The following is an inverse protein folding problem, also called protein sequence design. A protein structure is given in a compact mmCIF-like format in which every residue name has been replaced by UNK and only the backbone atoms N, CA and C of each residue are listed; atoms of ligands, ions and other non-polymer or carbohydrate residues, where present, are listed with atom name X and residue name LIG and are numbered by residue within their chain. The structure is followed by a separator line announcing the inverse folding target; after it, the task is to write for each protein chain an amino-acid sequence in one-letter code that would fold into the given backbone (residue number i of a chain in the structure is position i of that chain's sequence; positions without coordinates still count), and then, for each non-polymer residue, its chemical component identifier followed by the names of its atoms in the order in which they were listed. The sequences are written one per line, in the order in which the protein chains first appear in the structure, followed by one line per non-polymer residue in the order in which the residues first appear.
data_IF_389103960383
#
_entry.id   IF_389103960383
#
_cell.length_a   1.000
_cell.length_b   1.000
_cell.length_c   1.000
_cell.angle_alpha   90.00
_cell.angle_beta   90.00
_cell.angle_gamma   90.00
#
_symmetry.space_group_name_H-M   'P 1'
#
loop_
_entity.id
_entity.type
_entity.pdbx_description
1 polymer ?
#
# COMPACT_ATOMS: atom_id res chain seq x y z
N UNK A 1 -3.26 4.13 -22.22
CA UNK A 1 -3.78 4.27 -20.63
C UNK A 1 -4.46 3.00 -20.70
N UNK A 2 -4.81 2.24 -19.97
CA UNK A 2 -5.96 0.74 -20.18
C UNK A 2 -7.04 1.39 -18.78
N UNK A 3 -8.13 1.57 -19.65
CA UNK A 3 -8.96 1.41 -18.53
C UNK A 3 -10.07 0.16 -18.38
N UNK A 4 -9.91 -0.26 -17.33
CA UNK A 4 -10.42 -1.08 -16.55
C UNK A 4 -11.89 -0.88 -15.68
N UNK A 5 -12.85 -1.28 -16.71
CA UNK A 5 -14.36 -1.32 -16.06
C UNK A 5 -14.75 -2.27 -15.34
N UNK A 6 -15.05 -1.36 -14.25
CA UNK A 6 -15.31 -1.70 -12.78
C UNK A 6 -17.15 -1.95 -13.02
N UNK A 7 -17.77 -2.63 -12.29
CA UNK A 7 -19.11 -3.13 -12.15
C UNK A 7 -20.08 -1.70 -12.35
N UNK A 8 -20.75 -1.39 -13.10
CA UNK A 8 -22.20 -1.61 -13.14
C UNK A 8 -23.04 -0.17 -12.50
N UNK A 9 -22.84 1.20 -13.56
CA UNK A 9 -24.09 1.93 -13.32
C UNK A 9 -24.14 2.95 -12.03
N UNK A 10 -23.50 3.08 -10.48
CA UNK A 10 -23.39 4.02 -9.64
C UNK A 10 -22.07 4.68 -9.98
N UNK A 11 -21.50 5.50 -9.50
CA UNK A 11 -20.44 6.29 -8.73
C UNK A 11 -20.05 5.14 -7.44
N UNK A 12 -19.57 4.12 -7.73
CA UNK A 12 -18.82 3.54 -6.26
C UNK A 12 -17.48 3.54 -6.40
N UNK A 13 -17.37 4.75 -4.99
CA UNK A 13 -15.81 4.90 -4.55
C UNK A 13 -14.81 3.75 -4.83
N UNK A 14 -13.97 4.05 -5.27
CA UNK A 14 -12.58 3.03 -5.33
C UNK A 14 -11.46 3.44 -4.77
N UNK A 15 -10.70 2.23 -4.01
CA UNK A 15 -9.15 3.12 -3.22
C UNK A 15 -8.63 1.53 -3.88
N UNK A 16 -7.43 2.28 -4.98
CA UNK A 16 -6.37 1.91 -5.46
C UNK A 16 -5.23 1.36 -4.55
N UNK A 17 -4.57 0.57 -3.97
CA UNK A 17 -3.31 0.31 -3.36
C UNK A 17 -2.10 0.03 -4.15
N UNK A 18 -1.09 0.12 -4.40
CA UNK A 18 -0.05 0.18 -5.18
C UNK A 18 1.40 -1.18 -4.28
N UNK A 19 1.45 -1.65 -4.44
CA UNK A 19 2.19 -2.88 -3.86
C UNK A 19 3.95 -2.55 -4.16
N UNK A 20 4.21 -1.38 -4.77
CA UNK A 20 5.67 -1.20 -5.65
C UNK A 20 5.65 -1.18 -6.43
N UNK A 21 4.18 -1.66 -7.91
CA UNK A 21 4.73 -2.13 -9.01
C UNK A 21 4.57 -3.65 -9.31
N UNK A 22 4.27 -4.43 -8.37
CA UNK A 22 4.34 -6.15 -8.60
C UNK A 22 2.66 -5.98 -8.39
N UNK A 23 1.85 -5.79 -7.93
CA UNK A 23 0.52 -5.86 -7.95
C UNK A 23 -0.38 -4.57 -7.16
N UNK A 24 -1.51 -4.20 -7.62
CA UNK A 24 -2.63 -3.65 -7.00
C UNK A 24 -3.52 -4.13 -6.13
N UNK A 25 -4.00 -3.61 -5.18
CA UNK A 25 -5.30 -4.01 -3.98
C UNK A 25 -6.57 -3.16 -4.81
N UNK A 26 -7.18 -3.17 -5.22
CA UNK A 26 -9.00 -2.67 -5.72
C UNK A 26 -9.83 -3.09 -4.56
N UNK A 27 -10.05 -2.12 -3.57
CA UNK A 27 -11.33 -1.81 -3.02
C UNK A 27 -12.53 -1.03 -3.10
N UNK A 28 -13.34 -1.99 -3.40
CA UNK A 28 -14.65 -0.66 -3.73
C UNK A 28 -15.31 -0.97 -2.57
N UNK A 29 -16.40 0.03 -1.66
CA UNK A 29 -16.85 0.83 -1.31
C UNK A 29 -18.70 0.83 -1.49
N UNK A 30 -19.38 0.77 -0.81
CA UNK A 30 -20.65 0.86 -1.31
C UNK A 30 -21.66 2.16 -1.12
N UNK A 31 -20.55 2.41 0.28
CA UNK A 31 -21.00 4.18 0.34
C UNK A 31 -19.73 4.81 0.48
N UNK A 32 -20.07 6.34 0.03
CA UNK A 32 -19.34 7.43 -0.42
C UNK A 32 -18.20 7.88 0.75
N UNK A 33 -19.06 7.59 1.84
CA UNK A 33 -18.92 7.94 3.28
C UNK A 33 -17.92 7.54 3.96
N UNK A 34 -17.27 6.28 3.44
CA UNK A 34 -16.59 5.38 4.35
C UNK A 34 -14.76 5.50 3.68
N UNK A 35 -14.96 5.69 2.05
CA UNK A 35 -13.79 5.62 1.61
C UNK A 35 -12.46 7.03 1.95
N UNK A 36 -12.95 7.84 2.45
CA UNK A 36 -12.12 9.21 3.12
C UNK A 36 -11.02 8.40 4.26
N UNK A 37 -12.21 7.86 5.29
CA UNK A 37 -11.53 7.18 6.38
C UNK A 37 -10.96 5.97 6.15
N UNK A 38 -11.00 4.83 4.67
CA UNK A 38 -10.35 4.05 4.80
C UNK A 38 -8.59 3.97 4.24
N UNK A 39 -8.99 5.70 3.41
CA UNK A 39 -8.02 5.86 2.46
C UNK A 39 -6.56 6.69 3.65
N UNK A 40 -7.37 7.67 4.59
CA UNK A 40 -6.33 8.11 5.64
C UNK A 40 -5.59 6.56 6.55
N UNK A 41 -6.47 5.94 7.03
CA UNK A 41 -6.11 4.69 8.16
C UNK A 41 -5.22 4.02 7.12
N UNK A 42 -5.28 3.55 5.53
CA UNK A 42 -4.16 3.11 4.86
C UNK A 42 -2.89 3.82 4.64
N UNK A 43 -3.40 5.17 4.41
CA UNK A 43 -2.11 6.25 4.54
C UNK A 43 -1.18 6.21 5.48
N UNK A 44 -1.41 6.24 7.13
CA UNK A 44 -1.63 5.94 7.84
C UNK A 44 -0.56 4.71 8.20
N UNK A 45 -1.18 3.93 8.49
CA UNK A 45 -0.48 2.32 7.94
C UNK A 45 0.76 2.23 7.13
N UNK A 46 0.81 2.65 6.00
CA UNK A 46 1.99 2.93 5.01
C UNK A 46 2.88 3.17 5.47
N UNK A 47 3.04 4.23 6.13
CA UNK A 47 4.09 5.35 6.67
C UNK A 47 4.78 4.98 8.46
N UNK A 48 3.71 4.09 8.94
CA UNK A 48 3.80 3.81 10.61
C UNK A 48 5.40 2.91 10.95
N UNK A 49 6.20 3.12 9.84
CA UNK A 49 7.62 2.53 10.81
C UNK A 49 8.32 3.89 11.32
N UNK A 50 8.22 3.52 12.19
CA UNK A 50 8.79 4.43 13.35
C UNK A 50 10.79 4.75 13.07
N UNK A 51 11.18 5.71 14.04
CA UNK A 51 12.62 5.80 13.25
C UNK A 51 13.14 4.39 14.82
N UNK A 52 12.65 3.57 14.95
CA UNK A 52 13.34 2.71 15.79
C UNK A 52 13.47 2.16 14.66
N UNK A 53 14.42 0.89 14.79
CA UNK A 53 14.80 -0.53 14.08
C UNK A 53 13.32 -1.40 14.23
N UNK A 54 12.70 -1.19 15.71
CA UNK A 54 12.35 -2.24 16.29
C UNK A 54 11.15 -2.16 15.67
N UNK A 55 10.53 -0.75 15.24
CA UNK A 55 9.37 0.24 14.44
C UNK A 55 9.11 -0.21 13.47
N UNK A 56 9.99 -1.06 12.45
CA UNK A 56 10.29 -1.19 10.93
C UNK A 56 9.18 -2.41 10.88
N UNK A 57 8.71 -2.08 9.42
CA UNK A 57 8.09 -3.26 8.90
C UNK A 57 9.15 -4.75 8.37
N UNK A 58 8.98 -5.57 9.13
CA UNK A 58 9.36 -7.20 8.83
C UNK A 58 9.08 -7.70 7.32
N UNK A 59 10.23 -8.29 7.32
CA UNK A 59 10.41 -9.30 5.74
C UNK A 59 9.21 -10.93 6.62
N UNK A 60 9.02 -11.78 5.61
CA UNK A 60 8.47 -13.13 5.98
C UNK A 60 9.89 -13.90 6.82
N UNK A 61 10.99 -13.12 6.65
CA UNK A 61 12.11 -13.79 7.06
C UNK A 61 12.64 -13.70 8.65
N UNK A 62 11.69 -12.51 9.08
CA UNK A 62 11.86 -11.18 10.32
C UNK A 62 13.24 -10.95 10.64
N UNK A 63 13.55 -10.40 9.08
CA UNK A 63 14.50 -9.32 8.96
C UNK A 63 13.56 -8.19 8.64
N UNK A 64 14.34 -6.41 8.92
CA UNK A 64 13.93 -5.22 8.69
C UNK A 64 13.84 -5.17 7.72
N UNK A 65 13.02 -4.62 6.59
CA UNK A 65 12.73 -4.85 4.94
C UNK A 65 13.78 -3.73 4.85
N UNK A 66 13.72 -2.69 5.87
CA UNK A 66 14.99 -1.30 5.60
C UNK A 66 16.42 -1.89 5.47
N UNK A 67 16.57 -2.92 5.60
CA UNK A 67 17.76 -3.93 5.52
C UNK A 67 18.24 -4.51 3.71
N UNK A 68 16.92 -5.26 3.59
CA UNK A 68 17.10 -5.25 2.49
C UNK A 68 16.99 -4.30 1.03
N UNK A 69 16.48 -3.16 1.39
CA UNK A 69 16.37 -2.02 0.84
C UNK A 69 17.86 -1.64 0.58
N UNK A 70 18.70 -1.28 1.78
CA UNK A 70 19.94 -0.97 1.99
C UNK A 70 21.38 -1.77 1.32
N UNK A 71 20.54 -3.23 1.76
CA UNK A 71 21.83 -3.97 1.11
C UNK A 71 21.61 -4.05 -0.90
N UNK A 72 20.68 -4.06 -1.26
CA UNK A 72 20.48 -4.05 -2.31
C UNK A 72 20.65 -2.72 -3.11
N UNK A 73 20.79 -1.39 -2.50
CA UNK A 73 21.72 -0.35 -2.65
C UNK A 73 22.69 -0.31 -2.92
N UNK A 74 23.45 -1.22 -1.90
CA UNK A 74 24.69 -1.23 -1.68
C UNK A 74 25.13 -2.37 -3.18
N UNK A 75 24.27 -3.24 -3.25
CA UNK A 75 25.25 -4.13 -4.45
C UNK A 75 24.77 -3.97 -5.92
N UNK A 76 23.56 -2.33 -6.42
CA UNK A 76 23.43 -2.18 -7.07
C UNK A 76 24.45 -0.98 -7.89
N UNK A 77 25.12 -0.62 -6.95
CA UNK A 77 26.66 0.67 -7.31
C UNK A 77 27.77 0.24 -6.85
#
# INVERSE_FOLDING_TARGET
VRDEEGPTGGNIPVVVIDSGGKAALHLTAPGSREVPAWKHALSQAATTCGPALDDQQLTQDAVPVILDKCINFIYAY
#
